data_IF_942609315231
#
_entry.id   IF_942609315231
#
_cell.length_a   1.000
_cell.length_b   1.000
_cell.length_c   1.000
_cell.angle_alpha   90.00
_cell.angle_beta   90.00
_cell.angle_gamma   90.00
#
_symmetry.space_group_name_H-M   'P 1'
#
loop_
_entity.id
_entity.type
_entity.pdbx_description
1 polymer ?
#
# COMPACT_ATOMS: atom_id res chain seq x y z
N UNK A 1 3.91 22.28 -28.81
CA UNK A 1 4.19 21.85 -29.93
C UNK A 1 3.60 22.46 -31.32
N UNK A 2 3.16 24.02 -31.31
CA UNK A 2 2.28 24.13 -32.46
C UNK A 2 3.47 25.26 -33.21
N UNK A 3 4.43 25.68 -31.95
CA UNK A 3 5.56 26.37 -32.61
C UNK A 3 6.14 26.85 -34.15
N UNK A 4 6.33 25.84 -35.03
CA UNK A 4 6.69 25.83 -36.24
C UNK A 4 5.79 24.78 -37.06
N UNK A 5 4.80 25.51 -37.18
CA UNK A 5 3.37 24.90 -37.99
C UNK A 5 3.53 26.09 -39.18
N UNK A 6 3.32 25.87 -40.56
CA UNK A 6 3.32 26.39 -41.96
C UNK A 6 1.72 27.75 -41.31
N UNK A 7 1.95 28.66 -42.24
CA UNK A 7 1.38 29.59 -41.78
C UNK A 7 -0.67 29.49 -41.49
N UNK A 8 -0.49 28.39 -42.37
CA UNK A 8 -1.84 28.16 -43.01
C UNK A 8 -2.52 26.96 -41.77
N UNK A 9 -1.31 26.52 -40.91
CA UNK A 9 -2.21 25.94 -40.09
C UNK A 9 -2.05 26.41 -38.78
N UNK A 10 -1.02 27.53 -38.56
CA UNK A 10 -0.95 28.67 -37.56
C UNK A 10 -2.10 29.28 -37.15
N UNK A 11 -2.69 29.57 -38.38
CA UNK A 11 -4.15 30.35 -38.11
C UNK A 11 -5.19 30.01 -37.54
N UNK A 12 -5.36 28.50 -37.44
CA UNK A 12 -6.02 27.67 -36.93
C UNK A 12 -6.18 27.57 -34.98
N UNK A 13 -4.78 27.97 -34.77
CA UNK A 13 -4.58 28.41 -32.98
C UNK A 13 -4.76 29.89 -33.24
N UNK A 14 -5.51 30.83 -33.68
CA UNK A 14 -5.73 32.37 -33.36
C UNK A 14 -6.38 31.97 -31.88
N UNK A 15 -6.27 33.28 -31.25
CA UNK A 15 -6.78 33.31 -29.95
C UNK A 15 -8.41 33.90 -30.54
N UNK A 16 -9.29 33.18 -29.73
CA UNK A 16 -10.84 33.40 -29.43
C UNK A 16 -10.25 35.26 -29.03
N UNK A 17 -11.98 36.35 -29.42
CA UNK A 17 -12.39 37.14 -29.02
C UNK A 17 -12.20 37.22 -27.34
N UNK A 18 -11.51 38.30 -26.28
CA UNK A 18 -11.13 38.47 -25.20
C UNK A 18 -12.86 38.40 -24.20
N UNK A 19 -13.07 37.40 -23.69
CA UNK A 19 -13.99 36.83 -22.37
C UNK A 19 -14.17 38.05 -21.57
N UNK A 20 -15.80 38.63 -22.17
CA UNK A 20 -16.44 39.56 -21.32
C UNK A 20 -16.27 39.36 -19.68
N UNK A 21 -15.76 40.91 -19.02
CA UNK A 21 -15.66 40.28 -17.96
C UNK A 21 -17.11 40.34 -16.80
N UNK A 22 -16.88 39.68 -15.81
CA UNK A 22 -18.11 39.00 -14.99
C UNK A 22 -17.16 39.51 -13.91
N UNK A 23 -18.09 39.79 -12.83
CA UNK A 23 -17.48 39.66 -11.82
C UNK A 23 -17.28 38.84 -10.80
N UNK A 24 -15.95 37.87 -9.66
CA UNK A 24 -16.35 36.94 -9.07
C UNK A 24 -17.53 36.83 -7.83
N UNK A 25 -17.91 35.82 -8.21
CA UNK A 25 -19.11 35.24 -7.92
C UNK A 25 -19.08 35.45 -5.81
N UNK A 26 -18.04 35.20 -5.22
CA UNK A 26 -17.93 35.43 -4.25
C UNK A 26 -16.68 36.77 -3.91
N UNK A 27 -16.91 37.05 -2.61
CA UNK A 27 -15.77 38.23 -2.15
C UNK A 27 -14.79 37.70 -1.65
N UNK A 28 -13.43 38.33 -1.92
CA UNK A 28 -12.15 37.54 -1.26
C UNK A 28 -12.45 36.91 0.19
N UNK A 29 -11.74 36.19 0.39
CA UNK A 29 -11.46 35.35 2.13
C UNK A 29 -11.64 36.23 2.75
N UNK A 30 -10.75 37.69 2.95
CA UNK A 30 -10.85 38.87 3.94
C UNK A 30 -11.48 39.60 3.75
N UNK A 31 -12.36 40.15 2.71
CA UNK A 31 -13.53 40.82 2.59
C UNK A 31 -15.02 40.07 3.12
N UNK A 32 -14.88 38.49 3.08
CA UNK A 32 -15.54 38.21 3.99
C UNK A 32 -16.32 38.65 5.38
N UNK A 33 -17.23 39.20 5.33
CA UNK A 33 -18.58 39.24 6.39
C UNK A 33 -18.84 38.22 7.18
N UNK A 34 -17.93 37.45 8.68
CA UNK A 34 -18.49 36.83 9.00
C UNK A 34 -19.52 37.35 10.33
N UNK A 35 -20.94 36.10 10.13
CA UNK A 35 -21.92 36.85 10.29
C UNK A 35 -22.26 36.76 12.08
N UNK A 36 -21.74 35.03 12.22
CA UNK A 36 -21.59 34.55 13.27
C UNK A 36 -19.49 33.90 13.44
N UNK A 37 -18.43 34.80 13.75
CA UNK A 37 -17.53 34.31 14.34
C UNK A 37 -17.61 33.19 14.67
N UNK A 38 -16.56 32.39 14.57
CA UNK A 38 -15.99 31.51 15.71
C UNK A 38 -16.15 32.46 17.04
N UNK A 39 -16.55 32.04 17.80
CA UNK A 39 -16.34 31.87 19.52
C UNK A 39 -15.77 30.56 20.73
N UNK A 40 -15.57 31.27 21.74
CA UNK A 40 -14.36 30.67 22.32
C UNK A 40 -15.60 29.49 23.01
N UNK A 41 -15.35 28.21 23.87
CA UNK A 41 -16.30 27.63 24.08
C UNK A 41 -16.66 28.07 26.02
N UNK A 42 -16.32 29.26 26.26
CA UNK A 42 -16.32 29.91 27.42
C UNK A 42 -17.88 29.88 28.13
N UNK A 43 -18.85 30.16 26.81
CA UNK A 43 -19.96 29.92 27.75
C UNK A 43 -20.91 28.93 28.19
N UNK A 44 -19.73 27.58 27.55
CA UNK A 44 -20.20 26.25 27.64
C UNK A 44 -19.93 25.45 28.77
N UNK A 45 -18.83 25.99 29.42
CA UNK A 45 -18.18 25.79 30.75
C UNK A 45 -19.38 24.90 32.19
N UNK A 46 -20.45 25.79 32.14
CA UNK A 46 -21.62 25.47 32.48
C UNK A 46 -22.44 24.28 32.81
N UNK A 47 -22.39 24.00 31.26
CA UNK A 47 -23.33 22.69 30.68
C UNK A 47 -22.80 21.34 31.16
N UNK A 48 -21.34 21.35 31.83
CA UNK A 48 -20.49 20.49 31.71
C UNK A 48 -20.53 19.64 33.12
N UNK A 49 -21.22 18.28 33.63
CA UNK A 49 -21.39 17.90 35.01
C UNK A 49 -20.15 17.80 35.79
N UNK A 50 -20.47 17.93 36.90
CA UNK A 50 -19.38 17.99 38.23
C UNK A 50 -18.77 16.72 38.57
N UNK A 51 -17.33 16.99 38.39
CA UNK A 51 -16.63 14.99 38.26
C UNK A 51 -16.69 14.45 39.29
N UNK A 52 -17.79 14.67 40.45
CA UNK A 52 -18.59 13.72 41.38
C UNK A 52 -19.67 13.11 41.12
N UNK A 53 -20.46 13.67 40.10
CA UNK A 53 -21.62 13.40 39.96
C UNK A 53 -21.70 12.41 38.24
N UNK A 54 -20.47 12.23 37.75
CA UNK A 54 -20.20 11.99 36.93
C UNK A 54 -20.05 10.17 36.95
N UNK A 55 -21.04 9.37 36.23
CA UNK A 55 -20.49 7.87 36.30
C UNK A 55 -19.34 7.48 35.79
N UNK A 56 -18.76 6.21 36.61
CA UNK A 56 -17.58 6.17 36.16
C UNK A 56 -17.77 5.35 34.49
N UNK A 57 -16.62 5.84 33.88
CA UNK A 57 -16.81 5.71 32.32
C UNK A 57 -17.18 4.38 31.75
N UNK A 58 -18.28 4.08 31.31
CA UNK A 58 -18.22 2.56 30.62
C UNK A 58 -17.98 2.44 30.20
N UNK A 59 -16.82 1.14 30.43
CA UNK A 59 -15.80 -0.04 29.90
C UNK A 59 -16.94 -0.33 29.02
N UNK A 60 -16.37 -0.18 27.74
CA UNK A 60 -16.50 -0.21 26.07
C UNK A 60 -16.05 -2.12 26.49
N UNK A 61 -17.25 -3.19 26.48
CA UNK A 61 -16.20 -4.07 26.08
C UNK A 61 -14.99 -3.92 24.75
N UNK A 62 -13.97 -4.21 25.70
CA UNK A 62 -13.04 -4.70 24.29
C UNK A 62 -12.77 -5.73 23.69
N UNK A 63 -12.33 -4.93 22.63
CA UNK A 63 -12.44 -6.61 21.05
C UNK A 63 -12.09 -7.84 21.20
N UNK A 64 -11.64 -8.25 22.09
CA UNK A 64 -11.21 -9.40 23.21
C UNK A 64 -12.42 -10.01 23.60
N UNK A 65 -12.95 -9.22 24.97
CA UNK A 65 -13.98 -9.60 25.41
C UNK A 65 -15.18 -9.87 24.67
N UNK A 66 -15.62 -8.58 23.88
CA UNK A 66 -16.78 -9.23 22.74
C UNK A 66 -15.81 -10.04 21.99
N UNK A 67 -14.97 -11.01 21.60
CA UNK A 67 -14.85 -11.89 20.82
C UNK A 67 -14.61 -13.73 21.63
N UNK A 68 -14.56 -13.26 23.26
CA UNK A 68 -14.57 -13.97 23.99
C UNK A 68 -15.89 -14.59 24.57
N UNK A 69 -16.88 -13.35 24.29
CA UNK A 69 -18.33 -13.95 24.41
C UNK A 69 -18.74 -14.40 23.24
N UNK A 70 -18.68 -13.95 21.93
CA UNK A 70 -19.16 -14.74 21.13
C UNK A 70 -18.72 -16.37 20.85
N UNK A 71 -16.90 -16.38 21.26
CA UNK A 71 -16.76 -17.31 21.25
C UNK A 71 -17.25 -18.74 22.29
N UNK A 72 -17.57 -18.07 23.32
CA UNK A 72 -18.53 -18.73 24.54
C UNK A 72 -19.93 -19.32 24.11
N UNK A 73 -20.82 -18.00 23.10
CA UNK A 73 -21.93 -18.42 22.80
C UNK A 73 -21.74 -19.34 21.64
N UNK A 74 -20.77 -19.29 20.77
CA UNK A 74 -20.99 -20.41 19.90
C UNK A 74 -20.30 -21.63 20.22
N UNK A 75 -19.74 -21.73 21.39
CA UNK A 75 -19.51 -22.82 22.25
C UNK A 75 -20.43 -23.57 22.94
N UNK A 76 -21.54 -23.01 22.97
CA UNK A 76 -22.92 -23.60 24.11
C UNK A 76 -23.40 -24.89 23.17
N UNK A 77 -23.28 -26.07 23.79
CA UNK A 77 -24.37 -27.01 22.51
C UNK A 77 -25.41 -26.79 22.19
N UNK A 78 -26.34 -27.05 21.18
CA UNK A 78 -27.56 -26.55 21.12
C UNK A 78 -28.85 -27.37 22.00
N UNK A 79 -29.24 -26.72 22.47
CA UNK A 79 -30.88 -27.15 23.39
C UNK A 79 -30.96 -28.13 23.47
N UNK A 80 -30.94 -29.61 23.81
CA UNK A 80 -31.19 -30.44 23.83
C UNK A 80 -32.73 -30.74 23.18
N UNK A 81 -33.18 -31.22 22.34
CA UNK A 81 -34.70 -30.80 21.96
C UNK A 81 -35.59 -31.18 22.92
N UNK A 82 -36.11 -30.67 23.34
CA UNK A 82 -37.35 -30.96 24.18
C UNK A 82 -38.59 -32.12 22.91
N UNK A 83 -39.04 -33.12 23.67
CA UNK A 83 -39.74 -34.08 23.17
C UNK A 83 -41.31 -33.60 23.40
N UNK A 84 -42.15 -33.22 21.89
CA UNK A 84 -43.21 -32.05 21.70
C UNK A 84 -43.68 -31.11 20.70
N UNK A 85 -43.10 -30.87 19.59
CA UNK A 85 -42.63 -29.62 19.16
C UNK A 85 -43.23 -30.08 17.94
N UNK A 86 -44.51 -29.78 17.01
CA UNK A 86 -44.85 -29.98 15.61
C UNK A 86 -43.89 -29.44 14.67
N UNK A 87 -43.61 -30.18 13.33
CA UNK A 87 -42.42 -30.45 12.25
C UNK A 87 -42.46 -28.99 11.33
N UNK A 88 -43.90 -28.51 10.76
CA UNK A 88 -43.71 -27.45 10.37
C UNK A 88 -43.53 -25.89 10.75
N UNK A 89 -43.15 -25.70 11.69
CA UNK A 89 -42.56 -24.42 12.41
C UNK A 89 -41.16 -24.04 12.12
N UNK A 90 -40.36 -24.83 11.05
CA UNK A 90 -39.05 -24.62 10.57
C UNK A 90 -39.16 -24.41 9.15
N UNK A 91 -39.50 -23.04 8.84
CA UNK A 91 -39.19 -22.62 7.50
C UNK A 91 -38.72 -20.82 7.90
N UNK A 92 -37.97 -20.71 8.57
CA UNK A 92 -37.54 -19.47 8.23
C UNK A 92 -35.86 -19.62 7.32
N UNK A 93 -35.92 -19.61 6.10
CA UNK A 93 -35.07 -19.31 5.05
C UNK A 93 -33.76 -18.80 5.71
N UNK A 94 -32.48 -19.44 5.97
CA UNK A 94 -31.72 -18.53 6.99
C UNK A 94 -30.84 -18.39 5.60
N UNK A 95 -30.36 -17.23 5.46
CA UNK A 95 -29.54 -16.93 4.47
C UNK A 95 -28.24 -17.69 4.11
N UNK A 96 -28.04 -18.31 3.64
CA UNK A 96 -26.88 -18.99 3.28
C UNK A 96 -25.36 -17.90 3.49
N UNK A 97 -24.67 -18.19 4.58
CA UNK A 97 -23.34 -17.48 4.93
C UNK A 97 -22.47 -17.64 3.87
N UNK A 98 -22.14 -16.71 2.99
CA UNK A 98 -21.10 -16.23 2.46
C UNK A 98 -19.82 -16.46 3.18
N UNK A 99 -19.04 -17.99 2.49
CA UNK A 99 -18.24 -18.00 3.16
C UNK A 99 -16.41 -17.68 2.55
N UNK A 100 -15.28 -17.36 3.18
CA UNK A 100 -14.94 -16.62 4.46
C UNK A 100 -14.22 -15.95 4.80
N UNK A 101 -14.09 -14.80 5.45
CA UNK A 101 -13.44 -14.44 6.15
C UNK A 101 -12.74 -15.57 6.51
N UNK A 102 -11.49 -15.19 6.44
CA UNK A 102 -10.57 -16.26 7.60
C UNK A 102 -10.86 -15.78 9.30
N UNK A 103 -11.08 -16.79 9.99
CA UNK A 103 -11.30 -16.59 11.36
C UNK A 103 -10.46 -15.73 11.66
N UNK A 104 -10.39 -15.23 12.87
CA UNK A 104 -8.73 -14.42 13.17
C UNK A 104 -8.03 -15.98 13.56
N UNK A 105 -7.98 -17.00 14.81
CA UNK A 105 -7.25 -17.86 14.80
C UNK A 105 -6.66 -18.56 13.57
N UNK A 106 -7.34 -18.23 12.64
CA UNK A 106 -6.87 -18.91 11.47
C UNK A 106 -5.22 -17.94 10.90
N UNK A 107 -5.86 -16.77 10.89
CA UNK A 107 -4.87 -16.21 10.44
C UNK A 107 -3.90 -15.87 11.24
N UNK A 108 -3.92 -16.07 12.81
CA UNK A 108 -2.72 -16.04 13.65
C UNK A 108 -1.55 -17.02 13.16
N UNK A 109 -1.96 -18.30 12.33
CA UNK A 109 -1.83 -19.24 12.41
C UNK A 109 -0.97 -19.75 11.15
N UNK A 110 -1.78 -19.04 9.92
CA UNK A 110 -0.84 -18.38 8.65
C UNK A 110 0.27 -17.20 8.97
N UNK A 111 0.11 -16.58 9.80
CA UNK A 111 1.21 -15.51 9.69
C UNK A 111 2.23 -16.33 10.07
N UNK A 112 2.60 -16.62 11.55
CA UNK A 112 3.42 -17.78 12.06
C UNK A 112 3.92 -19.01 11.20
N UNK A 113 3.36 -19.19 9.94
CA UNK A 113 3.36 -20.50 9.36
C UNK A 113 4.43 -19.54 8.37
N UNK A 114 3.92 -18.46 8.15
CA UNK A 114 4.65 -17.58 6.92
C UNK A 114 6.23 -17.21 7.46
N UNK A 115 6.19 -16.75 8.58
CA UNK A 115 7.33 -16.22 9.58
C UNK A 115 8.25 -17.36 9.57
N UNK A 116 8.05 -18.43 10.56
CA UNK A 116 8.87 -19.63 9.52
C UNK A 116 9.62 -19.89 8.31
N UNK A 117 8.64 -19.77 7.35
CA UNK A 117 9.04 -20.11 6.43
C UNK A 117 10.17 -19.05 5.99
N UNK A 118 9.68 -17.63 6.16
CA UNK A 118 10.68 -16.69 6.16
C UNK A 118 12.27 -17.45 6.61
N UNK A 119 11.63 -17.52 7.98
CA UNK A 119 13.13 -17.37 8.85
C UNK A 119 14.24 -18.84 8.41
N UNK A 120 13.15 -19.86 8.00
CA UNK A 120 14.12 -20.93 7.39
C UNK A 120 14.54 -20.61 6.01
N UNK A 121 14.12 -19.80 4.98
CA UNK A 121 14.50 -19.26 3.85
C UNK A 121 15.73 -18.22 4.41
N UNK A 122 15.48 -17.34 5.09
CA UNK A 122 16.80 -16.38 5.93
C UNK A 122 17.85 -17.21 6.11
N UNK A 123 17.54 -18.61 7.19
CA UNK A 123 19.28 -19.34 7.10
C UNK A 123 19.95 -20.18 6.09
N UNK A 124 18.88 -19.94 5.24
CA UNK A 124 19.71 -20.92 3.80
C UNK A 124 20.06 -19.87 3.09
N UNK A 125 20.04 -18.61 3.16
CA UNK A 125 20.34 -17.32 2.13
C UNK A 125 21.87 -16.80 2.83
N UNK A 126 22.68 -17.33 1.90
CA UNK A 126 24.32 -16.50 2.07
C UNK A 126 24.80 -16.02 0.76
N UNK A 127 25.02 -14.63 0.43
CA UNK A 127 25.18 -13.93 -0.24
C UNK A 127 26.54 -14.51 -0.90
N UNK A 128 27.45 -14.13 -0.02
CA UNK A 128 29.22 -14.28 -0.54
C UNK A 128 29.60 -15.87 -0.33
N UNK A 129 28.62 -16.83 -0.30
CA UNK A 129 28.45 -17.91 -0.91
C UNK A 129 28.09 -18.53 -2.08
N UNK A 130 27.45 -17.48 -3.18
CA UNK A 130 26.59 -17.89 -4.19
C UNK A 130 27.67 -17.69 -5.65
N UNK A 131 28.04 -18.70 -6.38
CA UNK A 131 28.72 -18.78 -7.36
C UNK A 131 28.06 -17.46 -8.36
N UNK A 132 27.55 -16.94 -8.25
CA UNK A 132 26.94 -15.58 -9.05
C UNK A 132 26.92 -14.71 -8.43
N UNK A 133 27.52 -14.56 -7.40
CA UNK A 133 28.06 -12.98 -7.14
C UNK A 133 29.37 -13.28 -6.58
N UNK A 134 30.12 -12.35 -7.63
CA UNK A 134 31.52 -12.34 -8.13
C UNK A 134 31.94 -10.68 -7.85
N UNK A 135 33.23 -10.78 -7.56
CA UNK A 135 33.60 -9.72 -8.03
C UNK A 135 33.64 -8.89 -6.07
N UNK A 136 34.26 -7.22 -6.29
CA UNK A 136 33.80 -6.25 -5.31
C UNK A 136 32.32 -5.78 -5.17
N UNK A 137 32.01 -5.97 -4.10
CA UNK A 137 30.26 -5.84 -4.03
C UNK A 137 30.68 -3.65 -3.64
N UNK A 138 31.56 -3.72 -3.74
CA UNK A 138 31.78 -1.87 -3.35
C UNK A 138 31.91 -1.59 -4.77
N UNK A 139 32.30 -1.72 -5.95
CA UNK A 139 32.28 -1.27 -7.06
C UNK A 139 30.73 -2.28 -8.14
N UNK A 140 30.13 -2.65 -7.22
CA UNK A 140 28.84 -3.18 -7.98
C UNK A 140 27.44 -2.15 -8.08
N UNK A 141 27.15 -2.01 -9.00
CA UNK A 141 26.26 -1.13 -8.81
C UNK A 141 24.54 -2.29 -8.73
N UNK A 142 23.46 -1.89 -8.42
CA UNK A 142 22.49 -2.68 -8.35
C UNK A 142 21.46 -1.69 -9.46
N UNK A 143 20.75 -2.41 -9.96
CA UNK A 143 19.80 -1.97 -11.51
C UNK A 143 18.22 -2.45 -11.18
N UNK A 144 17.56 -2.13 -11.26
CA UNK A 144 16.22 -2.40 -11.33
C UNK A 144 15.25 -2.08 -11.71
N UNK A 145 13.92 -2.73 -12.39
CA UNK A 145 13.27 -2.46 -13.25
C UNK A 145 13.56 -1.98 -14.52
N UNK A 146 14.52 -2.69 -14.68
CA UNK A 146 14.96 -3.00 -16.15
C UNK A 146 13.51 -3.67 -17.02
N UNK A 147 12.83 -3.66 -18.71
CA UNK A 147 12.31 -3.42 -19.30
C UNK A 147 12.94 -5.48 -19.57
N UNK A 148 11.95 -5.86 -19.82
CA UNK A 148 12.05 -7.30 -19.98
C UNK A 148 12.92 -7.65 -21.30
N UNK A 149 12.46 -6.82 -22.83
CA UNK A 149 13.38 -7.02 -23.70
C UNK A 149 14.61 -5.92 -23.62
N UNK A 150 15.20 -5.50 -22.83
CA UNK A 150 16.07 -4.93 -22.98
C UNK A 150 17.61 -6.08 -23.02
N UNK A 151 18.48 -6.46 -23.46
CA UNK A 151 19.57 -6.62 -23.71
C UNK A 151 21.05 -5.94 -23.00
N UNK A 152 21.87 -7.42 -22.65
CA UNK A 152 22.89 -6.91 -22.22
C UNK A 152 23.73 -5.95 -22.80
N UNK A 153 23.64 -5.90 -23.89
CA UNK A 153 24.79 -5.05 -24.95
C UNK A 153 23.92 -2.98 -24.92
N UNK A 154 22.54 -3.21 -24.47
CA UNK A 154 21.95 -1.82 -24.96
C UNK A 154 21.88 -1.60 -23.21
N UNK A 155 22.25 -2.42 -21.96
CA UNK A 155 22.81 -2.15 -20.91
C UNK A 155 24.06 -1.33 -20.38
N UNK A 156 25.18 -2.00 -21.32
CA UNK A 156 26.31 -1.88 -21.83
C UNK A 156 26.45 -0.51 -21.64
N UNK A 157 25.96 -0.07 -22.88
CA UNK A 157 25.95 0.78 -24.04
C UNK A 157 25.44 2.29 -23.30
N UNK A 158 24.44 2.36 -22.67
CA UNK A 158 24.20 3.35 -21.29
C UNK A 158 24.92 3.41 -20.30
N UNK A 159 25.16 2.19 -19.72
CA UNK A 159 26.30 2.55 -18.04
C UNK A 159 27.70 2.33 -18.31
N UNK A 160 28.00 2.48 -19.79
CA UNK A 160 29.59 2.08 -20.00
C UNK A 160 30.07 3.86 -20.01
N UNK A 161 29.10 4.76 -19.91
CA UNK A 161 28.95 6.65 -19.81
C UNK A 161 29.80 7.01 -18.81
N UNK A 162 29.57 5.68 -17.58
CA UNK A 162 30.19 6.34 -15.78
C UNK A 162 31.10 5.87 -16.01
N UNK A 163 32.02 5.13 -16.87
CA UNK A 163 33.24 4.18 -17.09
C UNK A 163 33.29 2.98 -17.44
N UNK A 164 34.46 2.55 -17.34
CA UNK A 164 35.01 0.85 -18.11
C UNK A 164 34.08 -0.19 -16.98
N UNK A 165 33.26 -0.60 -17.59
CA UNK A 165 32.65 -1.85 -17.15
C UNK A 165 33.65 -3.44 -16.64
N UNK A 166 33.29 -3.62 -15.66
CA UNK A 166 33.96 -5.17 -15.60
C UNK A 166 33.26 -6.29 -15.96
N UNK A 167 31.98 -6.25 -15.67
CA UNK A 167 31.13 -7.33 -15.40
C UNK A 167 30.23 -6.90 -15.54
N UNK A 168 28.64 -7.68 -16.77
CA UNK A 168 27.37 -7.46 -16.00
C UNK A 168 27.00 -9.02 -15.92
N UNK A 169 25.88 -8.81 -14.67
CA UNK A 169 25.24 -9.78 -14.78
C UNK A 169 23.81 -9.46 -14.71
N UNK A 170 23.14 -10.26 -15.50
CA UNK A 170 21.41 -10.20 -15.66
C UNK A 170 20.74 -11.68 -14.99
N UNK A 171 19.50 -10.68 -13.79
CA UNK A 171 19.33 -12.11 -13.33
C UNK A 171 17.90 -12.81 -13.99
N UNK A 172 17.99 -13.64 -14.21
CA UNK A 172 17.15 -14.76 -15.26
C UNK A 172 15.94 -15.54 -13.63
N UNK A 173 14.99 -15.71 -13.97
CA UNK A 173 14.37 -16.74 -13.11
C UNK A 173 14.85 -17.89 -13.21
N UNK A 174 15.08 -18.82 -11.90
CA UNK A 174 15.91 -20.27 -12.35
C UNK A 174 14.79 -21.49 -13.11
N UNK A 175 13.71 -20.86 -12.48
CA UNK A 175 12.23 -21.76 -13.09
C UNK A 175 12.05 -21.45 -14.78
N UNK A 176 11.94 -20.17 -15.08
CA UNK A 176 11.49 -20.11 -16.36
C UNK A 176 12.37 -19.88 -17.23
N UNK A 177 13.47 -19.16 -17.23
CA UNK A 177 14.63 -18.63 -17.38
C UNK A 177 14.41 -17.21 -18.09
N UNK A 178 12.81 -16.50 -17.99
CA UNK A 178 12.89 -15.13 -17.95
C UNK A 178 13.26 -13.94 -17.54
N UNK A 179 13.88 -12.70 -18.20
CA UNK A 179 14.67 -11.99 -17.40
C UNK A 179 13.68 -11.58 -15.96
N UNK A 180 14.19 -11.11 -14.41
CA UNK A 180 13.80 -10.88 -13.33
C UNK A 180 13.80 -8.86 -13.63
N UNK A 181 14.17 -8.54 -14.81
CA UNK A 181 14.04 -7.00 -14.64
C UNK A 181 15.28 -6.33 -13.91
N UNK A 182 16.37 -6.93 -13.60
CA UNK A 182 17.56 -6.51 -12.93
C UNK A 182 18.82 -7.01 -12.83
N UNK A 183 19.75 -6.28 -12.67
CA UNK A 183 21.01 -6.67 -13.24
C UNK A 183 22.12 -6.24 -12.30
N UNK A 184 23.36 -6.76 -12.08
CA UNK A 184 24.40 -5.99 -11.30
C UNK A 184 25.62 -5.85 -12.40
N UNK A 185 26.35 -4.66 -12.31
CA UNK A 185 26.89 -3.59 -12.97
C UNK A 185 28.49 -3.72 -12.34
N UNK A 186 29.29 -4.64 -12.26
CA UNK A 186 30.64 -4.46 -11.65
C UNK A 186 31.56 -3.63 -12.53
N UNK A 187 32.07 -2.49 -11.75
CA UNK A 187 33.08 -1.21 -12.62
C UNK A 187 34.43 -1.35 -12.28
N UNK A 188 35.28 -1.30 -13.28
CA UNK A 188 36.71 -1.21 -12.72
C UNK A 188 37.03 -0.71 -11.67
N UNK A 189 36.56 0.44 -11.41
CA UNK A 189 36.71 1.44 -10.21
C UNK A 189 35.46 1.67 -9.04
N UNK A 190 35.46 1.86 -8.13
CA UNK A 190 34.17 2.87 -7.11
C UNK A 190 33.86 3.80 -7.57
N UNK A 191 34.80 5.05 -7.66
CA UNK A 191 34.53 6.01 -8.81
C UNK A 191 33.98 6.33 -9.64
N UNK A 192 33.91 5.07 -10.02
CA UNK A 192 32.76 5.48 -11.21
C UNK A 192 31.83 4.60 -11.64
N UNK A 193 30.96 3.81 -10.09
CA UNK A 193 29.90 3.78 -9.74
C UNK A 193 29.45 4.67 -8.91
N UNK A 194 29.90 5.58 -8.04
CA UNK A 194 29.68 6.35 -7.24
C UNK A 194 29.71 8.01 -8.43
N UNK A 195 28.61 8.09 -8.83
CA UNK A 195 27.83 9.22 -9.74
C UNK A 195 28.13 11.09 -8.40
N UNK A 196 29.01 11.27 -8.44
CA UNK A 196 29.41 12.57 -7.65
C UNK A 196 28.36 13.66 -8.62
#
# INVERSE_FOLDING_TARGET
>A
MTQFLPPNLLALFAPRDPIPYLPPLEKLPHEKHHNQPYCGIAPYIREFEDPRDAPPPTRAETREERMERKVRLSAKPPLKSCPGVPLWRVTARRPEPVTPSLSFPQRREKIERRQQEVENELKMWDPHNDPNAQGDAFKTLFVARVNYDTTESKLRREFEVYGPIKRIYMVYSKRSGKPRGYAFIEYEHERDMHCD
#
